data_IF_407723227909
#
_entry.id   IF_407723227909
#
_cell.length_a   1.000
_cell.length_b   1.000
_cell.length_c   1.000
_cell.angle_alpha   90.00
_cell.angle_beta   90.00
_cell.angle_gamma   90.00
#
_symmetry.space_group_name_H-M   'P 1'
#
loop_
_entity.id
_entity.type
_entity.pdbx_description
1 polymer ?
#
# COMPACT_ATOMS: atom_id res chain seq x y z
N UNK A 1 -11.82 -11.12 11.25
CA UNK A 1 -10.33 -10.81 11.40
C UNK A 1 -10.59 -9.23 11.83
N UNK A 2 -10.44 -8.68 12.95
CA UNK A 2 -9.72 -7.10 13.37
C UNK A 2 -8.36 -6.36 12.86
N UNK A 3 -8.56 -5.75 12.09
CA UNK A 3 -7.67 -4.50 11.05
C UNK A 3 -6.94 -3.34 12.39
N UNK A 4 -5.97 -3.13 12.73
CA UNK A 4 -5.40 -2.57 14.02
C UNK A 4 -4.53 -1.15 12.85
N UNK A 5 -4.38 -0.24 13.42
CA UNK A 5 -3.13 0.50 13.00
C UNK A 5 -1.46 0.25 12.84
N UNK A 6 -0.96 0.17 11.89
CA UNK A 6 0.59 -0.05 11.80
C UNK A 6 0.71 -1.85 11.28
N UNK A 7 -0.50 -2.47 11.75
CA UNK A 7 -0.63 -3.56 10.99
C UNK A 7 -0.29 -3.72 9.20
N UNK A 8 0.61 -5.25 9.24
CA UNK A 8 0.97 -4.94 7.32
C UNK A 8 0.37 -6.31 6.92
N UNK A 9 -0.26 -5.57 5.66
CA UNK A 9 -1.05 -6.88 4.93
C UNK A 9 -0.64 -7.10 3.87
N UNK A 10 -0.73 -7.92 2.75
CA UNK A 10 -0.58 -8.14 1.70
C UNK A 10 -2.12 -7.94 1.27
N UNK A 11 -1.76 -6.98 -0.28
CA UNK A 11 -3.33 -6.54 -0.30
C UNK A 11 -3.40 -6.49 -2.19
N UNK A 12 -4.05 -7.04 -2.74
CA UNK A 12 -4.21 -7.38 -4.25
C UNK A 12 -5.11 -5.93 -4.60
N UNK A 13 -4.13 -5.42 -5.67
CA UNK A 13 -4.47 -4.10 -6.45
C UNK A 13 -4.64 -4.08 -7.30
N UNK A 14 -5.67 -4.33 -8.07
CA UNK A 14 -6.09 -4.04 -9.33
C UNK A 14 -6.28 -2.84 -9.62
N UNK A 15 -5.00 -2.26 -10.47
CA UNK A 15 -5.38 -0.41 -11.44
C UNK A 15 -6.86 -0.60 -12.41
N UNK A 16 -7.46 0.04 -12.03
CA UNK A 16 -8.79 -0.08 -12.99
C UNK A 16 -8.85 0.16 -14.39
N UNK A 17 -7.74 0.08 -14.90
CA UNK A 17 -7.96 -0.11 -16.33
C UNK A 17 -7.25 -1.45 -17.22
N UNK A 18 -6.14 -1.59 -16.66
CA UNK A 18 -5.78 -3.25 -17.22
C UNK A 18 -5.53 -4.58 -16.22
N UNK A 19 -6.07 -5.78 -17.09
CA UNK A 19 -5.73 -7.11 -16.00
C UNK A 19 -4.48 -7.06 -15.94
N UNK A 20 -3.98 -6.88 -14.82
CA UNK A 20 -2.54 -7.16 -14.33
C UNK A 20 -2.17 -6.79 -13.04
N UNK A 21 -3.16 -6.69 -11.85
CA UNK A 21 -3.09 -6.18 -10.64
C UNK A 21 -1.63 -6.98 -10.11
N UNK A 22 -0.82 -5.98 -9.59
CA UNK A 22 0.21 -7.08 -8.58
C UNK A 22 -0.37 -6.78 -6.90
N UNK A 23 0.33 -8.33 -5.89
CA UNK A 23 -0.50 -8.04 -4.98
C UNK A 23 0.96 -7.52 -4.52
N UNK A 24 1.07 -6.10 -3.25
CA UNK A 24 1.97 -5.87 -2.84
C UNK A 24 1.53 -5.69 -0.90
N UNK A 25 2.62 -5.87 -0.36
CA UNK A 25 2.21 -5.52 1.40
C UNK A 25 1.73 -4.04 1.27
N UNK A 26 1.07 -3.74 2.13
CA UNK A 26 1.20 -2.37 2.62
C UNK A 26 0.95 -2.19 4.04
N UNK A 27 0.91 -0.91 4.40
CA UNK A 27 1.10 -0.52 5.91
C UNK A 27 -0.79 0.34 6.12
N UNK A 28 -1.65 -0.17 6.91
CA UNK A 28 -2.59 0.26 7.33
C UNK A 28 -3.02 1.54 8.02
N UNK A 29 -3.94 1.81 7.70
CA UNK A 29 -4.33 3.04 8.75
C UNK A 29 -5.53 2.77 8.81
N UNK A 30 -6.20 2.39 10.30
CA UNK A 30 -7.76 2.70 10.53
C UNK A 30 -7.86 4.21 10.52
N UNK A 31 -8.55 4.16 9.70
CA UNK A 31 -9.64 5.99 9.89
C UNK A 31 -10.70 5.89 10.37
N UNK A 32 -11.89 6.99 10.48
CA UNK A 32 -12.83 6.66 10.85
C UNK A 32 -14.20 6.36 10.17
N UNK A 33 -15.21 6.13 10.29
CA UNK A 33 -15.94 5.75 9.33
C UNK A 33 -15.87 4.45 8.43
N UNK A 34 -15.05 3.27 8.84
CA UNK A 34 -14.93 2.24 8.42
C UNK A 34 -13.66 2.55 7.68
N UNK A 35 -13.07 3.47 6.94
CA UNK A 35 -12.36 3.49 5.92
C UNK A 35 -10.80 3.27 6.20
N UNK A 36 -10.14 2.97 5.31
CA UNK A 36 -9.04 2.30 5.20
C UNK A 36 -7.94 2.76 4.29
N UNK A 37 -7.27 3.54 5.39
CA UNK A 37 -5.57 3.97 4.30
C UNK A 37 -4.53 3.09 4.29
N UNK A 38 -4.45 2.55 3.02
CA UNK A 38 -3.50 1.78 2.75
C UNK A 38 -1.98 2.43 1.59
N UNK A 39 -0.90 2.38 2.48
CA UNK A 39 0.29 2.38 1.52
C UNK A 39 0.93 1.43 1.38
N UNK A 40 1.45 1.10 0.32
CA UNK A 40 2.41 0.52 -0.43
C UNK A 40 3.56 0.59 0.16
N UNK A 41 4.21 -0.95 0.42
CA UNK A 41 5.80 -0.86 0.88
C UNK A 41 6.22 -1.56 -0.57
N UNK A 42 7.44 -1.56 -0.50
CA UNK A 42 8.47 -1.99 -1.86
C UNK A 42 9.92 -2.06 -1.14
N UNK A 43 10.50 -3.37 -0.91
CA UNK A 43 11.98 -3.44 -1.17
C UNK A 43 12.95 -2.87 -1.70
N UNK A 44 12.66 -2.01 -2.76
CA UNK A 44 13.14 -1.55 -4.49
C UNK A 44 13.35 0.19 -4.13
N UNK A 45 12.69 0.82 -2.81
CA UNK A 45 12.27 2.18 -2.55
C UNK A 45 13.09 2.79 -2.92
N UNK A 46 14.29 2.88 -2.48
CA UNK A 46 15.54 3.53 -2.88
C UNK A 46 15.96 3.62 -4.04
N UNK A 47 15.75 2.53 -5.31
CA UNK A 47 15.97 2.56 -6.14
C UNK A 47 14.53 2.94 -7.58
N UNK A 48 14.08 3.62 -6.68
CA UNK A 48 12.97 4.50 -7.34
C UNK A 48 12.97 5.91 -7.67
N UNK A 49 12.42 6.34 -8.80
CA UNK A 49 12.34 7.64 -9.13
C UNK A 49 11.02 8.44 -7.81
N UNK A 50 12.04 9.67 -7.52
CA UNK A 50 10.99 10.64 -6.80
C UNK A 50 9.86 10.44 -6.87
N UNK A 51 9.42 10.98 -8.31
CA UNK A 51 8.13 10.97 -8.52
C UNK A 51 7.24 9.52 -7.85
N UNK A 52 7.81 8.26 -7.82
CA UNK A 52 7.12 7.14 -7.36
C UNK A 52 7.19 6.67 -6.30
N UNK A 53 8.08 7.31 -5.26
CA UNK A 53 8.58 6.99 -4.22
C UNK A 53 7.41 7.80 -3.41
N UNK A 54 7.09 8.66 -3.69
CA UNK A 54 5.63 9.53 -3.06
C UNK A 54 4.52 8.55 -3.42
N UNK A 55 4.79 7.14 -4.10
CA UNK A 55 3.23 6.89 -3.97
C UNK A 55 3.29 5.67 -2.39
N UNK A 56 4.71 5.72 -1.77
CA UNK A 56 5.32 4.11 -1.12
C UNK A 56 5.76 4.94 0.20
N UNK A 57 5.16 3.99 1.49
CA UNK A 57 5.65 4.35 2.26
C UNK A 57 7.00 4.29 2.68
N UNK A 58 7.98 5.51 3.25
CA UNK A 58 9.15 5.84 3.48
C UNK A 58 9.84 4.78 4.47
N UNK A 59 10.61 3.75 3.76
CA UNK A 59 11.36 3.03 4.58
C UNK A 59 13.10 3.73 4.72
#
# INVERSE_FOLDING_TARGET
MKIGNGDCFGLYGAYVPDPGGKRRPVVVFVGEQQQLRVIPITTKYTNKSDRIKRQYYTI
#
